data_IF_490052377225
#
_entry.id   IF_490052377225
#
_cell.length_a   1.000
_cell.length_b   1.000
_cell.length_c   1.000
_cell.angle_alpha   90.00
_cell.angle_beta   90.00
_cell.angle_gamma   90.00
#
_symmetry.space_group_name_H-M   'P 1'
#
loop_
_entity.id
_entity.type
_entity.pdbx_description
1 polymer ?
#
# COMPACT_ATOMS: atom_id res chain seq x y z
N UNK A 1 -34.11 -6.49 -3.39
CA UNK A 1 -34.55 -6.05 -4.81
C UNK A 1 -32.89 -4.90 -5.61
N UNK A 2 -32.53 -4.68 -6.21
CA UNK A 2 -31.58 -3.84 -6.66
C UNK A 2 -32.74 -2.86 -6.71
N UNK A 3 -31.66 -1.56 -6.52
CA UNK A 3 -32.26 0.49 -6.89
C UNK A 3 -32.03 0.59 -8.35
N UNK A 4 -32.84 0.57 -8.95
CA UNK A 4 -32.81 1.52 -10.59
C UNK A 4 -33.06 2.43 -10.58
N UNK A 5 -32.38 3.31 -10.84
CA UNK A 5 -32.66 5.02 -11.01
C UNK A 5 -32.51 5.62 -12.56
N UNK A 6 -33.26 5.55 -13.04
CA UNK A 6 -33.39 6.32 -14.51
C UNK A 6 -33.07 8.06 -14.22
N UNK A 7 -31.37 8.57 -14.42
CA UNK A 7 -31.69 9.98 -14.24
C UNK A 7 -31.81 10.42 -15.78
N UNK A 8 -32.59 11.35 -16.00
CA UNK A 8 -32.88 12.45 -17.25
C UNK A 8 -32.27 13.85 -17.07
N UNK A 9 -31.26 14.08 -18.03
CA UNK A 9 -30.09 15.40 -18.58
C UNK A 9 -31.64 16.57 -19.11
N UNK A 10 -31.10 17.82 -18.47
CA UNK A 10 -32.22 18.55 -18.93
C UNK A 10 -32.25 18.92 -20.24
N UNK A 11 -31.33 18.07 -21.69
CA UNK A 11 -31.25 17.66 -22.77
C UNK A 11 -32.59 16.69 -23.13
N UNK A 12 -32.63 16.02 -22.31
CA UNK A 12 -33.85 15.16 -22.54
C UNK A 12 -33.13 13.52 -22.49
N UNK A 13 -31.20 13.20 -22.25
CA UNK A 13 -31.01 12.22 -22.48
C UNK A 13 -31.04 11.28 -21.12
N UNK A 14 -31.08 10.55 -21.32
CA UNK A 14 -31.80 9.87 -19.68
C UNK A 14 -30.82 8.20 -19.92
N UNK A 15 -29.86 8.22 -18.55
CA UNK A 15 -29.19 7.06 -17.94
C UNK A 15 -29.78 6.28 -16.79
N UNK A 16 -29.25 4.90 -16.75
CA UNK A 16 -29.76 4.08 -15.51
C UNK A 16 -28.41 3.83 -14.71
N UNK A 17 -28.70 4.50 -14.01
CA UNK A 17 -27.87 4.44 -12.31
C UNK A 17 -28.47 2.85 -11.62
N UNK A 18 -27.57 2.18 -11.55
CA UNK A 18 -27.89 1.16 -10.47
C UNK A 18 -26.96 1.24 -9.04
N UNK A 19 -27.41 0.72 -8.18
CA UNK A 19 -26.70 0.81 -6.76
C UNK A 19 -25.23 0.08 -6.95
N UNK A 20 -25.24 -0.57 -7.94
CA UNK A 20 -24.19 -1.33 -8.48
C UNK A 20 -23.14 -0.73 -8.97
N UNK A 21 -23.13 0.03 -9.75
CA UNK A 21 -22.27 1.43 -10.92
C UNK A 21 -21.74 1.79 -9.47
N UNK A 22 -19.68 1.21 -10.09
CA UNK A 22 -18.81 1.62 -8.93
C UNK A 22 -18.38 0.43 -8.26
N UNK A 23 -19.06 -0.33 -7.60
CA UNK A 23 -18.98 -1.60 -7.07
C UNK A 23 -17.72 -2.46 -8.00
N UNK A 24 -16.73 -2.79 -7.57
CA UNK A 24 -15.79 -3.71 -8.32
C UNK A 24 -15.62 -4.87 -7.30
N UNK A 25 -15.42 -6.43 -8.16
CA UNK A 25 -15.77 -6.95 -7.92
C UNK A 25 -14.14 -7.40 -6.91
N UNK A 26 -13.86 -7.58 -5.62
CA UNK A 26 -12.87 -7.88 -5.44
C UNK A 26 -12.00 -9.05 -5.78
N UNK A 27 -12.17 -10.06 -6.43
CA UNK A 27 -11.76 -11.12 -6.81
C UNK A 27 -10.87 -10.90 -8.67
N UNK A 28 -11.67 -9.91 -9.03
CA UNK A 28 -11.27 -9.20 -10.20
C UNK A 28 -10.59 -8.45 -10.51
N UNK A 29 -10.12 -7.83 -8.94
CA UNK A 29 -8.58 -6.96 -9.37
C UNK A 29 -7.42 -7.30 -9.26
N UNK A 30 -6.70 -6.76 -10.06
CA UNK A 30 -5.08 -7.06 -10.96
C UNK A 30 -4.24 -6.67 -9.06
N UNK A 31 -3.10 -7.74 -9.25
CA UNK A 31 -1.96 -7.89 -8.31
C UNK A 31 -2.79 -9.02 -7.03
N UNK A 32 -1.76 -8.88 -6.36
CA UNK A 32 -1.49 -10.41 -5.49
C UNK A 32 -1.19 -9.22 -3.67
N UNK A 33 -1.66 -10.25 -2.72
CA UNK A 33 -1.68 -9.43 -1.40
C UNK A 33 -0.31 -9.75 -1.07
N UNK A 34 0.29 -11.30 -0.48
CA UNK A 34 1.65 -11.87 -0.21
C UNK A 34 1.70 -13.21 -0.72
N UNK A 35 3.28 -13.16 -0.36
CA UNK A 35 3.57 -14.52 -1.15
C UNK A 35 3.01 -15.70 0.31
N UNK A 36 3.12 -16.90 -0.56
CA UNK A 36 2.54 -18.13 0.33
C UNK A 36 3.06 -18.58 1.33
N UNK A 37 4.64 -18.57 0.86
CA UNK A 37 5.30 -19.00 1.83
C UNK A 37 6.14 -18.06 2.46
N UNK A 38 7.09 -19.04 3.68
CA UNK A 38 8.46 -18.49 4.40
C UNK A 38 8.95 -17.41 3.65
N UNK A 39 9.72 -16.41 3.98
CA UNK A 39 11.23 -15.53 3.41
C UNK A 39 11.95 -16.56 3.18
N UNK A 40 12.75 -16.47 2.07
CA UNK A 40 13.93 -17.06 1.66
C UNK A 40 15.47 -17.03 2.26
N UNK A 41 15.14 -15.46 3.28
CA UNK A 41 16.32 -15.05 3.91
C UNK A 41 15.60 -14.17 4.95
N UNK A 42 15.94 -13.98 5.78
CA UNK A 42 15.25 -13.24 7.04
C UNK A 42 16.99 -12.65 7.75
N UNK A 43 16.88 -11.81 7.34
CA UNK A 43 18.18 -10.73 7.63
C UNK A 43 18.44 -10.54 9.02
N UNK A 44 19.76 -9.99 9.61
CA UNK A 44 19.60 -9.33 10.92
C UNK A 44 19.22 -8.12 11.44
N UNK A 45 19.03 -7.46 12.18
CA UNK A 45 18.36 -6.22 12.36
C UNK A 45 18.58 -5.00 11.69
N UNK A 46 18.43 -4.40 11.49
CA UNK A 46 19.08 -3.28 10.44
C UNK A 46 19.73 -2.30 11.15
N UNK A 47 21.39 -2.43 10.70
CA UNK A 47 21.95 -1.36 11.44
C UNK A 47 22.52 -0.45 10.68
N UNK A 48 22.16 0.64 10.80
CA UNK A 48 22.54 2.39 9.88
C UNK A 48 23.96 2.24 10.51
N UNK A 49 25.15 2.69 9.40
CA UNK A 49 26.75 3.21 9.85
C UNK A 49 26.60 4.18 10.43
N UNK A 50 25.50 5.31 9.93
CA UNK A 50 25.50 6.64 10.16
C UNK A 50 24.27 6.51 12.06
N UNK A 51 25.00 7.37 12.94
CA UNK A 51 24.22 7.48 14.36
C UNK A 51 23.43 8.61 14.36
N UNK A 52 24.14 9.53 13.62
CA UNK A 52 22.57 10.87 13.17
C UNK A 52 20.98 10.00 12.49
N UNK A 53 21.53 9.09 11.95
CA UNK A 53 20.16 8.30 11.21
C UNK A 53 18.99 7.43 12.19
N UNK A 54 17.92 8.28 12.42
CA UNK A 54 16.84 8.14 13.13
C UNK A 54 15.78 7.54 11.97
N UNK A 55 15.40 6.38 12.71
CA UNK A 55 14.72 5.25 11.85
C UNK A 55 13.17 5.90 11.42
N UNK A 56 12.41 5.84 10.53
CA UNK A 56 11.19 6.68 10.45
C UNK A 56 10.58 5.23 11.31
N UNK A 57 9.24 5.63 12.33
CA UNK A 57 8.45 5.02 13.11
C UNK A 57 7.39 3.87 12.46
N UNK A 58 7.34 2.73 12.69
CA UNK A 58 6.98 1.90 12.80
C UNK A 58 5.60 1.99 13.13
N UNK A 59 4.74 2.08 12.77
CA UNK A 59 2.97 2.14 13.64
C UNK A 59 2.38 1.30 13.67
N UNK A 60 2.16 0.14 12.93
CA UNK A 60 1.54 -1.13 13.45
C UNK A 60 1.91 -2.25 13.05
N UNK A 61 1.57 -2.93 14.57
CA UNK A 61 2.44 -4.25 14.56
C UNK A 61 1.93 -5.13 14.41
N UNK A 62 0.18 -5.16 14.75
CA UNK A 62 -0.63 -6.01 13.47
C UNK A 62 -1.26 -5.27 12.49
N UNK A 63 -1.33 -6.32 11.44
CA UNK A 63 -2.20 -5.95 10.14
C UNK A 63 -2.77 -6.58 9.21
N UNK A 64 -3.72 -5.86 8.80
CA UNK A 64 -4.86 -6.49 7.94
C UNK A 64 -4.60 -6.62 6.38
N UNK A 65 -4.16 -8.29 5.98
CA UNK A 65 -3.80 -8.31 5.16
C UNK A 65 -4.65 -8.24 3.67
N UNK A 66 -4.07 -7.92 2.50
CA UNK A 66 -5.30 -7.19 1.39
C UNK A 66 -6.23 -6.82 1.62
N UNK A 67 -7.23 -7.08 2.73
CA UNK A 67 -8.50 -6.56 2.83
C UNK A 67 -8.83 -6.05 4.40
N UNK A 68 -9.72 -4.57 4.23
CA UNK A 68 -9.93 -4.23 5.42
C UNK A 68 -11.03 -2.64 5.47
N UNK A 69 -10.94 -2.20 6.88
CA UNK A 69 -11.55 -0.80 6.62
C UNK A 69 -11.19 0.26 6.76
N UNK A 70 -12.21 1.44 7.23
CA UNK A 70 -11.87 2.44 7.22
C UNK A 70 -11.29 3.05 8.52
N UNK A 71 -10.66 4.36 8.84
CA UNK A 71 -10.84 4.63 10.45
C UNK A 71 -11.57 4.68 11.12
N UNK A 72 -13.20 4.53 10.63
CA UNK A 72 -13.93 4.48 11.23
C UNK A 72 -15.09 3.27 11.17
N UNK A 73 -14.92 2.02 10.91
CA UNK A 73 -14.93 0.76 10.58
C UNK A 73 -16.06 0.38 9.50
N UNK A 74 -15.64 1.12 8.63
CA UNK A 74 -16.20 0.68 7.53
C UNK A 74 -15.73 -0.05 6.53
N UNK A 75 -16.15 -1.53 6.11
CA UNK A 75 -15.25 -2.53 5.30
C UNK A 75 -15.52 -2.26 3.78
N UNK A 76 -14.69 -2.80 2.96
CA UNK A 76 -14.54 -2.68 1.81
C UNK A 76 -13.45 -1.58 0.89
N UNK A 77 -12.33 -1.84 1.75
CA UNK A 77 -10.70 -1.44 0.88
C UNK A 77 -10.60 -2.80 0.52
N UNK A 78 -10.01 -2.98 -0.55
CA UNK A 78 -8.97 -3.73 -0.81
C UNK A 78 -7.64 -3.25 -1.59
N UNK A 79 -6.68 -3.79 -0.94
CA UNK A 79 -5.01 -3.67 -1.05
C UNK A 79 -4.53 -4.82 -1.96
N UNK A 80 -3.95 -4.00 -2.81
CA UNK A 80 -3.13 -5.27 -3.84
C UNK A 80 -1.52 -4.96 -4.33
N UNK A 81 -0.71 -5.48 -4.32
CA UNK A 81 0.56 -5.06 -5.33
C UNK A 81 0.47 -5.51 -6.74
N UNK A 82 0.93 -4.93 -7.71
CA UNK A 82 0.86 -5.08 -9.18
C UNK A 82 2.66 -4.72 -9.52
N UNK A 83 2.37 -5.62 -10.12
CA UNK A 83 3.71 -6.07 -10.61
C UNK A 83 3.66 -5.89 -12.00
N UNK A 84 3.84 -4.72 -12.59
CA UNK A 84 3.50 -4.32 -14.34
C UNK A 84 4.14 -5.16 -15.28
N UNK A 85 5.46 -5.64 -14.85
CA UNK A 85 6.24 -6.68 -15.70
C UNK A 85 5.80 -8.49 -15.33
N UNK A 86 4.46 -8.47 -14.70
CA UNK A 86 4.39 -9.83 -14.66
C UNK A 86 2.93 -10.23 -15.26
N UNK A 87 2.59 -11.02 -16.05
CA UNK A 87 1.76 -11.36 -17.05
C UNK A 87 1.23 -12.49 -16.46
N UNK A 88 1.44 -12.89 -15.83
CA UNK A 88 0.97 -14.35 -15.49
C UNK A 88 0.26 -14.54 -14.01
N UNK A 89 -0.13 -15.88 -13.47
CA UNK A 89 -1.28 -15.84 -12.34
C UNK A 89 -0.74 -16.55 -10.91
N UNK A 90 0.65 -16.63 -11.02
CA UNK A 90 1.42 -17.26 -9.97
C UNK A 90 1.97 -16.34 -9.10
N UNK A 91 1.27 -16.30 -7.51
CA UNK A 91 1.34 -14.88 -6.63
C UNK A 91 2.82 -14.68 -6.35
N UNK A 92 3.86 -16.03 -6.10
CA UNK A 92 4.91 -16.27 -5.70
C UNK A 92 5.68 -15.68 -6.93
N UNK A 93 5.70 -16.02 -8.08
CA UNK A 93 6.28 -14.82 -9.24
C UNK A 93 5.95 -13.62 -9.27
N UNK A 94 5.25 -13.16 -9.57
CA UNK A 94 4.40 -11.61 -9.10
C UNK A 94 5.12 -11.28 -8.10
N UNK A 95 5.05 -11.78 -7.03
CA UNK A 95 5.93 -10.77 -5.53
C UNK A 95 7.10 -10.86 -5.08
N UNK A 96 8.07 -11.70 -6.31
CA UNK A 96 8.99 -11.55 -6.50
C UNK A 96 9.84 -10.42 -6.99
N UNK A 97 10.81 -9.25 -6.25
CA UNK A 97 11.00 -8.17 -7.28
C UNK A 97 12.58 -8.39 -7.25
N UNK A 98 13.39 -7.85 -7.96
CA UNK A 98 14.99 -8.00 -8.06
C UNK A 98 15.01 -6.29 -8.40
N UNK A 99 15.88 -5.68 -8.18
CA UNK A 99 16.36 -4.45 -8.14
C UNK A 99 16.08 -3.28 -9.31
N UNK A 100 15.46 -2.09 -9.11
CA UNK A 100 15.18 -1.77 -10.24
C UNK A 100 14.05 -1.91 -10.67
N UNK A 101 13.25 -3.70 -10.44
CA UNK A 101 11.45 -3.78 -10.86
C UNK A 101 10.89 -2.11 -10.32
N UNK A 102 9.59 -1.62 -11.06
CA UNK A 102 8.82 -1.00 -11.11
C UNK A 102 8.08 -1.68 -9.77
N UNK A 103 7.25 -1.15 -9.27
CA UNK A 103 6.09 -1.79 -9.00
C UNK A 103 4.91 -1.12 -8.10
N UNK A 104 3.67 -1.34 -8.14
CA UNK A 104 2.78 -0.61 -7.45
C UNK A 104 1.94 -1.05 -6.17
N UNK A 105 1.76 -0.27 -5.34
CA UNK A 105 0.22 -0.64 -4.66
C UNK A 105 -1.22 0.09 -4.55
N UNK A 106 -1.89 -0.48 -5.07
CA UNK A 106 -3.50 -0.30 -4.88
C UNK A 106 -4.06 -0.38 -3.98
N UNK A 107 -4.88 0.57 -3.74
CA UNK A 107 -5.88 0.58 -2.44
C UNK A 107 -7.46 0.71 -3.28
N UNK A 108 -8.29 -0.35 -3.42
CA UNK A 108 -9.38 0.03 -4.17
C UNK A 108 -10.59 -0.22 -3.16
N UNK A 109 -11.75 1.24 -3.38
CA UNK A 109 -12.53 0.79 -2.35
C UNK A 109 -13.58 -0.04 -3.64
N UNK A 110 -14.26 -1.25 -3.01
CA UNK A 110 -14.74 -1.89 -3.70
C UNK A 110 -16.30 -1.68 -3.35
N UNK A 111 -16.69 -1.06 -2.18
CA UNK A 111 -17.86 -0.49 -1.57
C UNK A 111 -19.14 -0.09 -2.24
N UNK A 112 -20.28 0.40 -1.93
CA UNK A 112 -21.27 0.81 -2.90
C UNK A 112 -21.68 2.28 -2.26
N UNK A 113 -20.71 2.29 -1.04
CA UNK A 113 -20.49 4.02 -0.55
C UNK A 113 -19.00 4.69 -0.58
N UNK A 114 -18.95 6.04 -0.09
CA UNK A 114 -17.47 6.15 -0.03
C UNK A 114 -17.04 5.81 1.32
N UNK A 115 -15.91 5.10 1.26
CA UNK A 115 -14.92 5.15 2.71
C UNK A 115 -14.23 5.89 2.96
N UNK A 116 -13.86 6.79 4.00
CA UNK A 116 -13.14 7.50 4.46
C UNK A 116 -11.59 6.97 5.27
N UNK A 117 -10.71 7.42 4.29
CA UNK A 117 -9.45 6.64 4.97
C UNK A 117 -8.75 7.99 5.28
N UNK A 118 -7.17 8.43 5.86
CA UNK A 118 -6.25 8.91 6.44
C UNK A 118 -5.41 9.29 5.17
N UNK A 119 -4.93 10.50 4.92
CA UNK A 119 -4.27 11.47 3.90
C UNK A 119 -2.64 9.76 3.54
N UNK A 120 -3.34 10.17 2.28
CA UNK A 120 -2.43 8.67 1.31
C UNK A 120 -0.82 8.32 2.07
N UNK A 121 -0.40 9.57 2.33
CA UNK A 121 1.22 9.55 2.88
C UNK A 121 1.47 8.36 4.15
N UNK A 122 0.25 8.36 4.79
CA UNK A 122 0.39 7.64 5.82
C UNK A 122 0.92 5.82 5.48
N UNK A 123 1.76 5.79 5.27
CA UNK A 123 2.58 4.41 4.80
C UNK A 123 3.85 4.32 5.43
N UNK A 124 4.42 2.78 5.71
CA UNK A 124 5.24 2.20 6.18
C UNK A 124 5.82 1.02 4.92
N UNK A 125 7.47 1.34 4.72
CA UNK A 125 7.80 -0.06 4.02
C UNK A 125 9.06 -0.66 5.01
N UNK A 126 8.84 -1.76 5.00
CA UNK A 126 9.43 -2.81 6.23
C UNK A 126 9.66 -3.89 5.71
N UNK A 127 11.00 -4.35 6.21
CA UNK A 127 11.49 -5.61 6.36
C UNK A 127 11.29 -6.62 7.18
N UNK A 128 11.22 -7.66 6.80
CA UNK A 128 11.14 -8.78 7.90
C UNK A 128 12.61 -8.73 8.38
N UNK A 129 13.04 -8.70 9.48
CA UNK A 129 14.25 -8.80 10.31
C UNK A 129 14.21 -10.19 11.22
N UNK A 130 15.19 -10.69 12.08
CA UNK A 130 15.32 -11.67 13.12
C UNK A 130 14.50 -10.57 14.46
N UNK A 131 14.65 -9.22 14.19
CA UNK A 131 13.82 -8.28 14.90
C UNK A 131 12.49 -8.34 15.07
N UNK A 132 11.83 -8.65 13.42
CA UNK A 132 10.50 -8.05 13.51
C UNK A 132 10.25 -7.30 12.32
N UNK A 133 9.48 -6.73 12.05
CA UNK A 133 9.26 -5.94 11.19
C UNK A 133 9.99 -4.09 11.26
N UNK A 134 10.92 -4.18 10.07
CA UNK A 134 11.51 -2.89 10.55
C UNK A 134 11.52 -1.74 9.54
N UNK A 135 11.26 -1.25 9.48
CA UNK A 135 10.93 0.01 8.66
C UNK A 135 12.58 0.66 8.02
N UNK A 136 12.71 0.46 6.74
CA UNK A 136 14.20 0.98 5.81
C UNK A 136 14.22 2.25 5.76
N UNK A 137 13.32 3.11 5.76
CA UNK A 137 13.62 4.80 5.42
C UNK A 137 13.65 5.32 6.87
N UNK A 138 14.66 6.03 6.71
CA UNK A 138 14.73 7.40 8.14
C UNK A 138 15.38 8.11 7.44
N UNK A 139 15.81 9.27 8.47
CA UNK A 139 17.11 10.68 8.32
C UNK A 139 17.73 11.21 8.93
N UNK A 140 17.76 12.27 9.46
CA UNK A 140 18.51 12.70 10.46
C UNK A 140 17.91 13.70 11.68
N UNK A 141 16.43 13.76 10.91
CA UNK A 141 15.47 14.57 12.29
C UNK A 141 14.08 14.10 12.79
N UNK A 142 13.71 12.94 13.35
CA UNK A 142 12.33 12.15 12.73
C UNK A 142 11.30 13.12 13.17
N UNK A 143 11.61 13.98 14.19
CA UNK A 143 10.53 14.90 14.32
C UNK A 143 10.01 15.53 12.70
N UNK A 144 10.48 15.54 11.88
CA UNK A 144 10.06 16.23 10.17
C UNK A 144 9.08 14.84 9.74
N UNK A 145 8.52 13.84 10.04
CA UNK A 145 7.85 12.65 9.62
C UNK A 145 6.50 12.95 10.41
N UNK A 146 6.02 14.02 10.81
CA UNK A 146 4.74 14.31 11.47
C UNK A 146 4.02 14.25 10.16
N UNK A 147 2.79 13.33 10.30
CA UNK A 147 1.39 13.46 9.35
C UNK A 147 0.14 14.45 9.81
N UNK A 148 -0.62 14.89 9.27
CA UNK A 148 -1.67 15.68 9.81
C UNK A 148 -2.91 14.53 9.94
N UNK A 149 -3.51 14.56 10.94
CA UNK A 149 -4.97 13.87 10.75
C UNK A 149 -5.69 14.83 9.56
N UNK A 150 -5.89 14.23 8.35
CA UNK A 150 -6.64 14.68 7.49
C UNK A 150 -7.68 13.16 6.87
N UNK A 151 -9.12 13.53 7.29
CA UNK A 151 -10.03 12.63 6.31
C UNK A 151 -9.80 12.82 5.17
N UNK A 152 -9.44 11.42 3.76
CA UNK A 152 -10.32 11.61 2.51
C UNK A 152 -11.14 10.66 2.53
N UNK A 153 -12.11 11.54 1.42
CA UNK A 153 -12.54 10.25 1.29
C UNK A 153 -12.43 9.70 -0.19
N UNK A 154 -12.66 8.23 -0.13
CA UNK A 154 -12.80 7.18 -1.11
C UNK A 154 -14.12 7.09 -1.78
N UNK A 155 -14.24 6.88 -2.97
CA UNK A 155 -15.67 6.97 -3.88
C UNK A 155 -15.51 5.30 -4.21
N UNK A 156 -16.94 4.60 -4.43
CA UNK A 156 -16.73 3.46 -4.89
C UNK A 156 -16.09 3.40 -6.40
N UNK A 157 -15.29 2.38 -6.11
CA UNK A 157 -14.49 1.93 -7.48
C UNK A 157 -13.11 2.91 -7.74
N UNK A 158 -13.21 3.84 -6.57
CA UNK A 158 -11.75 4.36 -6.60
C UNK A 158 -10.46 3.71 -6.28
N UNK A 159 -10.33 3.88 -7.03
CA UNK A 159 -8.21 3.41 -6.82
C UNK A 159 -7.31 4.32 -6.64
N UNK A 160 -6.73 4.42 -5.04
CA UNK A 160 -5.38 4.72 -4.40
C UNK A 160 -4.52 4.16 -4.94
N UNK A 161 -3.12 5.18 -5.75
CA UNK A 161 -2.06 3.89 -6.16
C UNK A 161 -0.85 4.91 -5.82
N UNK A 162 0.33 3.85 -4.84
CA UNK A 162 1.17 4.20 -4.17
C UNK A 162 2.40 4.04 -5.36
N UNK A 163 3.55 4.39 -6.69
CA UNK A 163 4.22 4.03 -7.15
C UNK A 163 5.61 3.82 -6.81
N UNK A 164 6.46 2.42 -6.81
CA UNK A 164 7.69 2.52 -6.50
C UNK A 164 8.94 1.56 -7.10
N UNK A 165 9.82 2.06 -7.16
CA UNK A 165 11.14 1.39 -8.00
C UNK A 165 11.91 0.87 -6.77
N UNK A 166 11.94 -0.65 -6.84
CA UNK A 166 12.99 -1.43 -6.22
C UNK A 166 14.59 -0.58 -6.05
N UNK A 167 14.70 0.17 -5.53
CA UNK A 167 15.83 1.29 -5.32
C UNK A 167 15.96 2.09 -3.89
N UNK A 168 17.08 2.43 -3.17
CA UNK A 168 17.03 2.95 -2.23
C UNK A 168 16.38 4.32 -2.45
N UNK A 169 16.49 5.25 -4.00
CA UNK A 169 15.76 6.64 -3.99
C UNK A 169 14.44 5.97 -4.47
N UNK A 170 14.47 5.20 -5.11
CA UNK A 170 12.90 4.70 -5.68
C UNK A 170 11.59 4.04 -4.67
N UNK A 171 12.28 4.08 -3.61
CA UNK A 171 11.25 3.96 -2.26
C UNK A 171 11.08 5.30 -1.87
N UNK A 172 11.42 6.32 -2.35
CA UNK A 172 11.48 7.58 -1.51
C UNK A 172 10.74 8.23 -2.72
N UNK A 173 10.98 8.49 -3.86
CA UNK A 173 10.70 9.47 -4.83
C UNK A 173 9.10 9.61 -5.11
N UNK A 174 8.86 10.69 -4.90
CA UNK A 174 7.32 11.37 -4.96
C UNK A 174 6.83 10.85 -3.91
N UNK A 175 7.11 10.16 -2.85
CA UNK A 175 6.39 10.21 -1.30
C UNK A 175 6.74 11.23 -0.45
N UNK A 176 5.99 10.83 0.76
CA UNK A 176 6.05 12.02 1.92
C UNK A 176 7.34 12.20 2.18
N UNK A 177 7.73 13.43 2.56
CA UNK A 177 9.45 13.71 3.10
C UNK A 177 10.42 13.37 2.51
N UNK A 178 9.71 13.24 1.04
CA UNK A 178 11.19 12.75 0.16
C UNK A 178 12.53 13.59 0.61
N UNK A 179 12.33 14.57 0.94
CA UNK A 179 13.66 15.79 1.05
C UNK A 179 14.13 15.66 2.34
N UNK A 180 13.77 14.28 3.23
CA UNK A 180 13.96 14.06 4.67
C UNK A 180 14.55 12.89 4.84
N UNK A 181 14.21 11.85 3.52
CA UNK A 181 13.46 10.49 3.98
C UNK A 181 15.42 10.22 3.23
N UNK A 182 16.03 9.00 3.32
CA UNK A 182 16.80 7.79 2.80
C UNK A 182 16.60 6.58 3.58
N UNK A 183 16.95 5.77 2.36
CA UNK A 183 16.57 4.12 3.00
C UNK A 183 18.10 3.84 3.60
N UNK A 184 18.47 3.34 4.98
CA UNK A 184 18.93 2.54 5.46
C UNK A 184 19.28 1.63 6.31
N UNK A 185 20.15 1.08 6.54
CA UNK A 185 21.21 0.41 5.06
C UNK A 185 20.67 0.40 4.30
N UNK A 186 21.38 -0.19 2.85
CA UNK A 186 21.03 -0.40 1.50
C UNK A 186 19.96 -1.57 1.56
N UNK A 187 19.10 -1.68 0.64
CA UNK A 187 18.38 -2.86 0.55
C UNK A 187 18.66 -3.91 0.56
N UNK A 188 18.36 -4.76 1.81
CA UNK A 188 19.14 -6.13 1.70
C UNK A 188 17.55 -7.15 1.07
N UNK A 189 18.29 -8.75 0.94
CA UNK A 189 17.48 -9.57 0.06
C UNK A 189 16.73 -10.08 1.23
N UNK A 190 15.22 -10.07 1.70
CA UNK A 190 14.48 -10.34 2.51
C UNK A 190 12.52 -10.47 2.39
N UNK A 191 11.91 -10.30 3.21
CA UNK A 191 10.47 -10.10 2.90
C UNK A 191 10.05 -8.68 2.80
N UNK A 192 9.48 -8.01 2.21
CA UNK A 192 8.96 -6.47 2.31
C UNK A 192 7.49 -6.63 2.99
N UNK A 193 7.02 -5.61 3.90
CA UNK A 193 5.70 -4.76 2.97
C UNK A 193 5.33 -3.73 3.12
N UNK A 194 4.26 -3.38 2.46
CA UNK A 194 4.29 -2.29 2.08
C UNK A 194 2.56 -2.20 3.18
N UNK A 195 2.58 -0.98 4.22
CA UNK A 195 1.68 -1.01 5.42
C UNK A 195 0.71 0.34 4.91
N UNK A 196 -0.35 0.63 4.88
CA UNK A 196 -0.90 1.90 5.07
C UNK A 196 -1.73 1.38 6.22
N UNK A 197 -1.78 2.70 7.59
CA UNK A 197 -2.07 2.48 8.58
C UNK A 197 -2.73 4.25 8.92
N UNK A 198 -3.10 4.54 7.45
CA UNK A 198 -4.12 5.48 7.17
C UNK A 198 -5.76 4.98 7.22
N UNK A 199 -5.67 3.45 7.30
CA UNK A 199 -7.03 2.78 7.39
C UNK A 199 -7.38 1.72 8.52
N UNK A 200 -7.87 0.41 8.28
CA UNK A 200 -7.40 -0.29 9.50
C UNK A 200 -6.23 -1.38 8.91
N UNK A 201 -5.26 -0.52 9.02
CA UNK A 201 -3.87 -1.08 9.06
C UNK A 201 -3.82 -2.18 7.86
N UNK A 202 -3.85 -1.79 6.51
CA UNK A 202 -4.17 -2.52 5.36
C UNK A 202 -2.48 -2.89 5.16
N UNK A 203 -2.12 -3.48 5.10
CA UNK A 203 -0.86 -4.76 4.17
C UNK A 203 -0.87 -5.21 3.10
N UNK A 204 0.37 -5.07 2.04
CA UNK A 204 0.60 -5.87 1.01
C UNK A 204 2.46 -6.51 1.43
N UNK A 205 2.50 -7.84 1.19
CA UNK A 205 3.84 -8.07 0.87
C UNK A 205 4.23 -8.46 0.15
N UNK A 206 5.67 -8.74 -0.58
CA UNK A 206 6.44 -9.34 -1.24
C UNK A 206 7.93 -9.60 -1.01
N UNK A 207 8.75 -10.62 -1.88
CA UNK A 207 9.86 -10.79 -1.74
C UNK A 207 11.09 -10.05 -2.79
N UNK A 208 11.71 -9.44 -1.96
CA UNK A 208 13.13 -9.08 -2.74
C UNK A 208 14.33 -9.52 -2.74
N UNK A 209 14.71 -10.19 -4.03
CA UNK A 209 16.09 -10.96 -3.79
C UNK A 209 17.08 -10.44 -4.24
N UNK A 210 17.33 -8.83 -4.30
CA UNK A 210 18.64 -8.44 -4.84
C UNK A 210 19.33 -8.45 -6.42
#
# INVERSE_FOLDING_TARGET
ERLRLTVTNGWGDSDEISGADGVRDPASLDGFVRPSGEPATVPAALTCPDDEFERHPSIADDVNWGSGGSVGDDEGLELRLVNPAYDGDDADEALRLERGDEFRVEMTNVAAHDIGVGNHGKYTIELYTEEGWTEVRGGDDASRFAYTDELVSTRPGETVEWSFTMTEDGLIEGGPHEDHLRVCPDLEPGRYRFTFWGADDLAVAFDYVG
#
